data_IF_400931712220
#
_entry.id   IF_400931712220
#
_cell.length_a   1.000
_cell.length_b   1.000
_cell.length_c   1.000
_cell.angle_alpha   90.00
_cell.angle_beta   90.00
_cell.angle_gamma   90.00
#
_symmetry.space_group_name_H-M   'P 1'
#
loop_
_entity.id
_entity.type
_entity.pdbx_description
1 polymer ?
#
# COMPACT_ATOMS: atom_id res chain seq x y z
N UNK A 1 -25.30 -23.16 -0.94
CA UNK A 1 -23.85 -22.28 -1.49
C UNK A 1 -22.80 -22.06 -1.14
N UNK A 2 -21.91 -22.37 -2.08
CA UNK A 2 -20.63 -21.93 -1.36
C UNK A 2 -19.93 -20.79 -1.51
N UNK A 3 -19.53 -20.04 -0.48
CA UNK A 3 -19.31 -18.70 -0.59
C UNK A 3 -17.93 -18.78 -0.82
N UNK A 4 -17.85 -17.94 -2.13
CA UNK A 4 -16.51 -17.55 -3.03
C UNK A 4 -16.08 -16.33 -1.93
N UNK A 5 -15.23 -15.86 -1.93
CA UNK A 5 -14.12 -14.79 -1.84
C UNK A 5 -13.69 -13.97 -2.91
N UNK A 6 -13.73 -12.78 -3.19
CA UNK A 6 -13.74 -11.83 -4.31
C UNK A 6 -12.88 -10.76 -3.80
N UNK A 7 -13.00 -10.44 -2.85
CA UNK A 7 -12.33 -8.94 -2.44
C UNK A 7 -11.58 -9.52 -0.75
N UNK A 8 -10.53 -8.67 -0.37
CA UNK A 8 -9.99 -9.05 0.91
C UNK A 8 -9.82 -7.83 1.60
N UNK A 9 -10.23 -7.24 2.68
CA UNK A 9 -9.38 -5.78 3.57
C UNK A 9 -9.21 -6.29 4.28
N UNK A 10 -7.90 -5.47 4.30
CA UNK A 10 -6.87 -5.41 5.54
C UNK A 10 -6.98 -3.88 6.11
N UNK A 11 -7.17 -3.86 7.22
CA UNK A 11 -7.84 -2.68 8.20
C UNK A 11 -6.76 -2.84 9.32
N UNK A 12 -6.11 -1.76 9.83
CA UNK A 12 -5.88 -1.56 11.35
C UNK A 12 -7.16 -0.64 12.35
N UNK A 13 -6.74 -1.08 13.43
CA UNK A 13 -7.30 -0.18 14.40
C UNK A 13 -6.65 0.71 15.30
N UNK A 14 -6.70 2.17 15.42
CA UNK A 14 -5.80 3.04 16.43
C UNK A 14 -4.80 3.69 15.23
N UNK A 15 -3.73 3.82 15.80
CA UNK A 15 -3.16 5.23 15.21
C UNK A 15 -1.99 4.76 13.99
N UNK A 16 -2.12 3.21 14.18
CA UNK A 16 -0.91 2.72 13.65
C UNK A 16 -1.13 1.62 12.68
N UNK A 17 -0.78 1.10 11.23
CA UNK A 17 -1.15 -0.03 10.53
C UNK A 17 -0.26 -1.39 10.62
N UNK A 18 0.84 -0.77 11.13
CA UNK A 18 2.05 -2.13 11.57
C UNK A 18 2.86 -1.55 12.62
N UNK A 19 3.32 -1.60 13.70
CA UNK A 19 4.07 -1.72 14.48
C UNK A 19 5.08 -3.17 15.24
N UNK A 20 6.11 -3.30 14.85
CA UNK A 20 7.06 -4.28 15.77
C UNK A 20 8.47 -4.45 15.15
N UNK A 21 9.94 -4.57 15.78
CA UNK A 21 10.00 -4.94 17.22
C UNK A 21 10.44 -3.15 17.78
N UNK A 22 10.09 -2.88 18.69
CA UNK A 22 10.57 -1.28 19.57
C UNK A 22 9.41 -0.74 19.35
N UNK A 23 8.42 0.15 20.69
CA UNK A 23 7.45 0.48 20.81
C UNK A 23 7.69 2.32 20.56
N UNK A 24 8.23 2.25 19.83
CA UNK A 24 9.05 3.59 20.47
C UNK A 24 8.44 4.90 18.71
N UNK A 25 7.43 4.08 17.96
CA UNK A 25 7.16 4.40 16.75
C UNK A 25 5.58 4.72 16.88
N UNK A 26 4.84 4.89 17.69
CA UNK A 26 3.74 5.32 17.96
C UNK A 26 3.14 6.68 17.48
N UNK A 27 3.08 7.22 16.49
CA UNK A 27 2.44 8.14 16.32
C UNK A 27 1.40 8.17 15.20
N UNK A 28 0.02 8.98 15.47
CA UNK A 28 -1.07 8.83 15.05
C UNK A 28 -1.07 9.10 13.40
N UNK A 29 -1.69 7.78 13.18
CA UNK A 29 -2.34 7.50 11.45
C UNK A 29 -0.66 7.53 10.34
N UNK A 30 0.12 6.73 11.17
CA UNK A 30 1.79 6.39 10.22
C UNK A 30 1.33 4.64 9.87
N UNK A 31 1.47 4.67 8.62
CA UNK A 31 1.99 3.02 8.22
C UNK A 31 3.57 3.19 8.21
N UNK A 32 4.42 2.53 9.29
CA UNK A 32 5.88 2.37 9.52
C UNK A 32 6.49 1.47 8.76
N UNK A 33 7.67 1.78 8.56
CA UNK A 33 8.41 0.04 7.68
C UNK A 33 7.68 -0.98 7.16
N UNK A 34 7.19 -2.41 7.78
CA UNK A 34 6.15 -3.09 7.51
C UNK A 34 5.36 -2.73 7.16
N UNK A 35 4.65 -1.58 7.96
CA UNK A 35 3.20 -1.33 7.01
C UNK A 35 2.98 -0.26 6.54
N UNK A 36 4.50 0.33 6.27
CA UNK A 36 4.87 0.63 4.15
C UNK A 36 4.83 -0.16 3.29
N UNK A 37 5.47 -1.21 3.95
CA UNK A 37 5.59 -2.56 3.07
C UNK A 37 4.50 -3.10 2.78
N UNK A 38 3.56 -3.19 3.84
CA UNK A 38 2.01 -3.83 3.46
C UNK A 38 1.33 -2.83 2.59
N UNK A 39 0.96 -1.95 2.77
CA UNK A 39 0.65 -0.94 1.92
C UNK A 39 1.24 -0.79 0.23
N UNK A 40 2.64 -0.64 0.17
CA UNK A 40 3.12 -0.89 -1.04
C UNK A 40 2.92 -2.44 -1.91
N UNK A 41 2.59 -3.82 -1.39
CA UNK A 41 2.09 -4.72 -1.89
C UNK A 41 0.70 -4.97 -2.01
N UNK A 42 -0.10 -3.49 -1.59
CA UNK A 42 -2.02 -4.10 -1.96
C UNK A 42 -2.40 -3.51 -3.58
N UNK A 43 -3.10 -4.05 -3.91
CA UNK A 43 -3.43 -3.95 -5.31
C UNK A 43 -4.37 -2.60 -5.70
N UNK A 44 -5.21 -2.17 -4.31
CA UNK A 44 -5.80 -0.67 -4.22
C UNK A 44 -5.83 -0.46 -2.52
N UNK A 45 -5.35 1.13 -2.59
CA UNK A 45 -5.12 1.43 -0.86
C UNK A 45 -5.90 2.94 -0.82
N UNK A 46 -6.31 2.47 0.42
CA UNK A 46 -7.42 3.37 0.47
C UNK A 46 -6.86 4.22 1.92
N UNK A 47 -6.72 5.76 1.77
CA UNK A 47 -6.19 6.04 2.93
C UNK A 47 -6.99 7.23 3.57
N UNK A 48 -6.52 7.73 4.55
CA UNK A 48 -7.23 8.63 5.21
C UNK A 48 -6.31 10.21 4.96
N UNK A 49 -6.63 11.02 4.69
CA UNK A 49 -6.36 12.35 4.23
C UNK A 49 -5.39 13.07 4.93
N UNK A 50 -5.30 12.34 6.57
CA UNK A 50 -4.29 12.68 7.61
C UNK A 50 -3.34 11.35 7.72
N UNK A 51 -3.07 10.44 7.00
CA UNK A 51 -2.26 9.51 6.92
C UNK A 51 -0.77 9.61 6.89
N UNK A 52 0.26 9.21 7.15
CA UNK A 52 1.62 9.40 6.94
C UNK A 52 2.60 8.19 6.67
N UNK A 53 3.06 8.18 5.23
CA UNK A 53 3.93 6.75 5.22
C UNK A 53 5.34 7.01 5.34
N UNK A 54 6.11 6.09 6.09
CA UNK A 54 7.79 6.20 5.91
C UNK A 54 8.57 5.12 6.39
N UNK A 55 9.19 4.87 5.71
CA UNK A 55 10.27 3.62 6.04
C UNK A 55 11.75 4.30 6.99
N UNK A 56 11.56 4.29 8.25
CA UNK A 56 12.05 5.17 9.01
C UNK A 56 14.14 4.31 9.22
N UNK A 57 14.32 3.28 9.05
CA UNK A 57 15.00 2.41 9.19
C UNK A 57 16.76 2.95 9.56
N UNK A 58 16.59 4.32 8.65
CA UNK A 58 18.03 4.76 8.71
C UNK A 58 18.44 5.04 9.95
N UNK A 59 17.06 6.05 10.31
CA UNK A 59 17.29 6.78 11.41
C UNK A 59 17.42 5.69 12.88
N UNK A 60 17.28 5.14 12.49
CA UNK A 60 17.84 3.68 13.87
C UNK A 60 19.38 2.64 13.09
N UNK A 61 20.02 3.09 12.37
CA UNK A 61 20.82 2.61 11.59
C UNK A 61 20.68 1.40 10.98
N UNK A 62 19.73 1.04 10.24
CA UNK A 62 19.11 0.16 9.90
C UNK A 62 18.70 0.27 8.34
N UNK A 63 18.93 -0.39 7.24
CA UNK A 63 18.29 0.27 5.89
C UNK A 63 17.43 -0.96 5.79
N UNK A 64 16.06 0.11 5.38
CA UNK A 64 14.96 -1.15 5.28
C UNK A 64 14.67 -1.70 4.08
N UNK A 65 15.75 -2.62 3.75
CA UNK A 65 15.60 -3.77 2.46
C UNK A 65 14.57 -4.16 2.19
N UNK A 66 13.99 -4.88 3.53
CA UNK A 66 12.90 -5.81 3.13
C UNK A 66 11.34 -5.04 2.16
N UNK A 67 11.24 -3.75 3.43
CA UNK A 67 10.35 -2.68 3.15
C UNK A 67 10.33 -2.01 1.80
N UNK A 68 11.97 -1.88 1.49
CA UNK A 68 12.68 -1.29 -0.06
C UNK A 68 11.56 -1.88 -1.23
N UNK A 69 11.62 -2.87 -1.15
CA UNK A 69 11.48 -4.19 -2.23
C UNK A 69 10.04 -4.07 -3.06
N UNK A 70 9.11 -3.88 -2.45
CA UNK A 70 7.61 -3.37 -2.47
C UNK A 70 7.26 -1.80 -3.02
N UNK A 71 8.55 -0.73 -2.10
CA UNK A 71 8.04 0.66 -1.61
C UNK A 71 8.84 1.05 -3.52
N UNK A 72 9.95 0.18 -4.23
CA UNK A 72 10.81 0.63 -5.36
C UNK A 72 9.80 0.52 -6.47
N UNK A 73 8.78 -0.69 -6.30
CA UNK A 73 8.11 -1.13 -7.42
C UNK A 73 6.75 -0.08 -7.20
N UNK A 74 6.35 0.31 -6.17
CA UNK A 74 5.13 1.38 -6.07
C UNK A 74 5.39 2.83 -6.28
N UNK A 75 6.42 3.30 -6.34
CA UNK A 75 6.23 4.89 -6.60
C UNK A 75 7.80 5.21 -7.21
N UNK A 76 8.17 5.99 -7.95
CA UNK A 76 9.30 6.41 -8.78
C UNK A 76 10.32 6.37 -7.95
N UNK A 77 11.84 5.94 -8.44
CA UNK A 77 12.79 5.65 -7.72
C UNK A 77 13.35 6.71 -6.75
N UNK A 78 13.13 7.86 -7.66
CA UNK A 78 13.39 9.30 -6.44
C UNK A 78 12.57 9.29 -4.87
N UNK A 79 11.57 9.26 -4.68
CA UNK A 79 10.43 8.91 -3.90
C UNK A 79 11.01 7.77 -3.03
N UNK A 80 10.98 6.37 -3.89
CA UNK A 80 11.26 5.39 -2.64
C UNK A 80 12.94 5.89 -2.09
N UNK A 81 13.88 6.10 -2.79
CA UNK A 81 15.40 6.49 -2.75
C UNK A 81 15.26 7.65 -1.25
N UNK A 82 14.49 8.95 -1.23
CA UNK A 82 14.18 9.80 -0.60
C UNK A 82 13.56 9.32 0.59
N UNK A 83 12.77 8.38 0.65
CA UNK A 83 12.24 8.03 1.77
C UNK A 83 13.35 7.04 2.53
N UNK A 84 13.86 6.17 1.71
CA UNK A 84 15.05 5.36 2.38
C UNK A 84 16.42 5.64 3.07
N UNK A 85 16.65 6.60 2.11
CA UNK A 85 17.98 7.76 2.70
C UNK A 85 17.81 8.43 3.92
N UNK A 86 16.59 9.08 3.86
CA UNK A 86 16.49 9.89 4.65
C UNK A 86 15.52 9.52 6.15
N UNK A 87 14.76 8.73 5.92
CA UNK A 87 13.73 8.69 6.67
C UNK A 87 12.79 9.00 7.24
N UNK A 88 12.41 9.95 6.03
CA UNK A 88 11.29 10.95 6.72
C UNK A 88 10.08 10.36 5.50
N UNK A 89 8.68 10.57 6.39
CA UNK A 89 7.50 10.38 5.88
C UNK A 89 7.37 10.78 5.01
N UNK A 90 6.30 10.79 4.27
CA UNK A 90 5.28 11.69 3.00
C UNK A 90 3.77 11.76 3.28
N UNK A 91 3.47 12.83 3.33
CA UNK A 91 1.67 12.69 3.67
C UNK A 91 0.87 12.35 2.65
N UNK A 92 0.13 11.90 2.68
CA UNK A 92 -1.18 11.34 2.02
C UNK A 92 -1.39 11.63 0.32
N UNK A 93 -1.63 13.17 0.70
CA UNK A 93 -1.27 13.71 -0.73
C UNK A 93 -0.05 13.18 -1.68
N UNK A 94 1.08 12.80 -1.30
CA UNK A 94 2.08 12.94 -1.68
C UNK A 94 2.22 11.30 -2.71
N UNK A 95 1.26 10.83 -1.19
CA UNK A 95 1.54 8.90 -1.46
C UNK A 95 0.16 8.58 -2.57
N UNK A 96 -0.45 9.79 -2.82
CA UNK A 96 -1.60 9.33 -3.52
C UNK A 96 -1.02 10.39 -4.71
N UNK A 97 -0.38 11.00 -4.94
CA UNK A 97 0.53 11.78 -6.32
C UNK A 97 1.45 10.66 -7.06
N UNK A 98 2.22 9.68 -6.10
CA UNK A 98 3.73 8.95 -6.42
C UNK A 98 3.24 7.64 -6.69
N UNK A 99 1.59 7.24 -6.38
CA UNK A 99 0.54 5.75 -6.63
C UNK A 99 0.61 5.21 -5.45
N UNK A 100 1.78 4.81 -4.43
CA UNK A 100 1.60 4.46 -3.07
C UNK A 100 -0.62 4.17 -2.69
N UNK A 101 -1.09 4.96 -2.96
CA UNK A 101 -1.97 5.31 -2.44
C UNK A 101 -3.13 5.46 -3.61
N UNK A 102 -3.98 4.68 -3.74
CA UNK A 102 -5.15 4.81 -5.16
C UNK A 102 -6.30 5.60 -5.10
N UNK A 103 -6.22 5.93 -3.71
CA UNK A 103 -7.40 7.08 -3.04
C UNK A 103 -7.23 7.85 -1.18
N UNK A 104 -7.78 8.76 -1.57
CA UNK A 104 -7.65 9.63 0.22
C UNK A 104 -9.28 10.08 0.35
N UNK A 105 -9.42 10.19 1.31
CA UNK A 105 -11.16 10.32 1.96
C UNK A 105 -10.56 10.88 3.75
N UNK A 106 -11.58 11.72 3.85
CA UNK A 106 -11.51 12.25 5.26
C UNK A 106 -11.27 10.55 6.23
N UNK A 107 -10.85 10.99 7.08
CA UNK A 107 -10.70 9.17 8.09
C UNK A 107 -11.55 8.91 8.99
N UNK A 108 -12.49 9.70 8.90
CA UNK A 108 -14.38 8.69 8.91
C UNK A 108 -14.64 7.89 7.99
N UNK A 109 -14.22 8.43 6.88
CA UNK A 109 -14.73 7.90 5.97
C UNK A 109 -13.99 6.38 5.11
N UNK A 110 -12.72 6.45 5.48
CA UNK A 110 -11.93 5.47 4.79
C UNK A 110 -12.39 4.05 4.51
N UNK A 111 -13.11 3.63 5.83
CA UNK A 111 -13.73 2.37 5.85
C UNK A 111 -14.87 1.93 4.88
N UNK A 112 -15.54 3.16 4.98
CA UNK A 112 -16.95 3.23 3.74
C UNK A 112 -16.22 3.44 2.03
N UNK A 113 -15.00 3.97 2.30
CA UNK A 113 -14.53 4.00 0.86
C UNK A 113 -13.93 2.48 0.52
N UNK A 114 -13.24 2.19 1.27
CA UNK A 114 -12.68 1.01 1.55
C UNK A 114 -13.69 -0.29 0.73
N UNK A 115 -14.82 -0.41 1.58
CA UNK A 115 -16.14 -1.55 1.49
C UNK A 115 -16.83 -1.19 -0.13
N UNK A 116 -17.13 -0.12 -0.22
CA UNK A 116 -17.16 0.40 -1.53
C UNK A 116 -16.37 0.08 -2.60
N UNK A 117 -15.06 0.30 -2.60
CA UNK A 117 -14.44 -0.40 -3.43
C UNK A 117 -14.31 -1.74 -4.06
N UNK A 118 -14.53 -2.51 -2.27
CA UNK A 118 -14.46 -3.92 -2.94
C UNK A 118 -15.72 -4.76 -2.88
N UNK A 119 -17.25 -3.79 -2.82
CA UNK A 119 -18.42 -4.28 -3.65
C UNK A 119 -18.13 -3.88 -4.76
N UNK A 120 -17.76 -2.84 -5.51
CA UNK A 120 -17.31 -2.63 -6.87
C UNK A 120 -16.50 -3.90 -7.43
N UNK A 121 -15.67 -4.12 -7.04
CA UNK A 121 -14.86 -5.81 -7.51
C UNK A 121 -15.74 -6.72 -7.48
N UNK A 122 -16.52 -6.65 -6.28
CA UNK A 122 -17.22 -7.99 -6.50
C UNK A 122 -18.08 -8.08 -7.24
N UNK A 123 -18.78 -6.80 -8.14
CA UNK A 123 -19.85 -6.43 -8.72
C UNK A 123 -19.24 -7.35 -10.39
N UNK A 124 -18.36 -7.90 -10.08
CA UNK A 124 -17.55 -8.40 -11.40
C UNK A 124 -17.11 -9.92 -11.58
N UNK A 125 -16.88 -10.26 -12.54
CA UNK A 125 -16.94 -12.07 -12.51
C UNK A 125 -15.92 -12.21 -11.81
N UNK A 126 -15.77 -13.00 -10.94
CA UNK A 126 -14.41 -13.84 -10.03
C UNK A 126 -13.39 -14.07 -11.22
N UNK A 127 -13.79 -15.11 -12.10
CA UNK A 127 -12.66 -16.02 -12.81
C UNK A 127 -12.34 -14.86 -13.50
N UNK A 128 -12.72 -13.86 -14.14
CA UNK A 128 -12.24 -12.58 -14.97
C UNK A 128 -11.44 -11.33 -14.55
N UNK A 129 -11.64 -11.51 -13.19
CA UNK A 129 -11.10 -10.55 -12.24
C UNK A 129 -9.60 -11.28 -12.06
N UNK A 130 -9.86 -12.42 -11.53
CA UNK A 130 -8.79 -13.20 -11.17
C UNK A 130 -7.79 -13.36 -12.29
N UNK A 131 -7.97 -13.85 -13.74
CA UNK A 131 -7.35 -14.26 -14.72
C UNK A 131 -6.63 -12.70 -15.10
N UNK A 132 -7.81 -11.81 -14.69
CA UNK A 132 -6.95 -10.21 -15.50
C UNK A 132 -5.86 -9.96 -14.52
N UNK A 133 -5.95 -10.05 -13.13
CA UNK A 133 -5.15 -9.65 -11.96
C UNK A 133 -3.49 -10.41 -12.22
N UNK A 134 -3.78 -12.05 -12.47
CA UNK A 134 -2.69 -12.54 -12.80
C UNK A 134 -2.10 -12.10 -14.03
N UNK A 135 -2.62 -11.98 -14.94
CA UNK A 135 -1.93 -11.04 -16.11
C UNK A 135 -1.41 -10.21 -16.07
N UNK A 136 -2.12 -9.11 -15.76
CA UNK A 136 -1.16 -7.69 -15.11
C UNK A 136 0.09 -7.78 -14.83
N UNK A 137 0.71 -8.77 -12.92
CA UNK A 137 1.40 -8.89 -12.77
C UNK A 137 2.59 -9.61 -13.83
N UNK A 138 2.06 -10.76 -14.34
CA UNK A 138 2.92 -11.45 -15.32
C UNK A 138 3.54 -10.77 -16.48
N UNK A 139 2.93 -9.98 -16.84
CA UNK A 139 3.08 -9.31 -17.84
C UNK A 139 4.44 -8.14 -17.54
N UNK A 140 3.75 -7.39 -16.33
CA UNK A 140 4.95 -6.80 -16.08
C UNK A 140 6.63 -6.62 -15.88
N UNK A 141 6.29 -7.99 -15.76
CA UNK A 141 7.80 -8.94 -15.47
C UNK A 141 8.62 -8.42 -17.06
N UNK A 142 8.11 -8.15 -17.60
CA UNK A 142 8.34 -9.02 -19.38
C UNK A 142 8.50 -7.34 -20.44
N UNK A 143 9.40 -7.87 -21.14
CA UNK A 143 9.73 -6.65 -22.39
C UNK A 143 8.51 -6.60 -23.21
N UNK A 144 8.09 -6.11 -23.60
CA UNK A 144 7.15 -5.61 -24.51
C UNK A 144 6.60 -6.24 -25.59
N UNK A 145 7.14 -7.46 -25.98
CA UNK A 145 7.18 -8.55 -26.82
C UNK A 145 6.93 -9.48 -26.23
N UNK A 146 7.27 -9.63 -25.41
CA UNK A 146 6.87 -10.97 -24.42
C UNK A 146 5.55 -11.01 -23.79
N UNK A 147 4.96 -9.74 -23.78
CA UNK A 147 3.64 -9.29 -23.09
C UNK A 147 2.52 -9.30 -24.34
N UNK A 148 3.26 -8.98 -25.48
CA UNK A 148 1.76 -9.33 -26.48
C UNK A 148 1.22 -10.71 -26.66
#
# INVERSE_FOLDING_TARGET
>A
LSVQVRSVIISSEGPAFSSGHDLRELVRGIAAAAGCQLVATCDVVVASDTSKFVVPGQKVGLFCSTPGIPLARAVPHKIALDMLLTGEPIDAQTALRCGLVSRIVPEKDVKFEALKVAEQIGQHSRAVTALGKKFFYSQTELGINDAY
#
